data_IF_930572239511
#
_entry.id   IF_930572239511
#
_cell.length_a   1.000
_cell.length_b   1.000
_cell.length_c   1.000
_cell.angle_alpha   90.00
_cell.angle_beta   90.00
_cell.angle_gamma   90.00
#
_symmetry.space_group_name_H-M   'P 1'
#
loop_
_entity.id
_entity.type
_entity.pdbx_description
1 polymer ?
#
# COMPACT_ATOMS: atom_id res chain seq x y z
N UNK A 1 26.41 -55.39 5.85
CA UNK A 1 25.13 -55.79 6.40
C UNK A 1 24.07 -54.91 5.49
N UNK A 2 23.37 -56.08 4.75
CA UNK A 2 22.58 -55.89 3.54
C UNK A 2 21.28 -56.00 3.97
N UNK A 3 20.31 -55.16 3.53
CA UNK A 3 18.77 -55.33 4.02
C UNK A 3 18.27 -55.77 1.94
N UNK A 4 17.83 -57.03 2.69
CA UNK A 4 17.31 -58.33 1.38
C UNK A 4 15.49 -57.04 1.61
N UNK A 5 15.31 -56.72 0.36
CA UNK A 5 13.72 -56.47 -0.26
C UNK A 5 12.77 -57.83 0.08
N UNK A 6 11.76 -58.17 0.33
CA UNK A 6 11.17 -58.65 0.17
C UNK A 6 9.51 -58.60 -0.66
N UNK A 7 8.86 -58.15 -1.77
CA UNK A 7 7.77 -57.83 -2.36
C UNK A 7 6.98 -59.41 -2.02
N UNK A 8 5.80 -59.19 -1.26
CA UNK A 8 4.57 -60.25 -1.71
C UNK A 8 3.67 -59.21 -2.09
N UNK A 9 3.12 -59.71 -3.04
CA UNK A 9 2.23 -59.02 -4.39
C UNK A 9 0.71 -59.91 -3.84
N UNK A 10 -0.41 -58.94 -3.64
CA UNK A 10 -1.43 -59.30 -4.11
C UNK A 10 -2.90 -59.22 -4.14
N UNK A 11 -3.27 -58.14 -4.22
CA UNK A 11 -4.84 -57.96 -4.54
C UNK A 11 -5.87 -57.65 -3.58
N UNK A 12 -7.26 -56.79 -4.06
CA UNK A 12 -7.65 -55.67 -3.44
C UNK A 12 -9.55 -56.35 -3.46
N UNK A 13 -10.07 -55.63 -2.39
CA UNK A 13 -11.30 -55.64 -2.26
C UNK A 13 -12.04 -54.21 -1.58
N UNK A 14 -12.93 -53.54 -1.60
CA UNK A 14 -14.12 -52.99 -0.99
C UNK A 14 -13.76 -52.95 0.51
N UNK A 15 -14.57 -51.90 1.46
CA UNK A 15 -15.42 -51.25 0.99
C UNK A 15 -15.36 -49.78 1.96
N UNK A 16 -16.21 -49.08 1.74
CA UNK A 16 -16.59 -48.04 2.19
C UNK A 16 -16.50 -47.58 3.74
N UNK A 17 -16.22 -46.50 4.50
CA UNK A 17 -17.62 -45.42 5.02
C UNK A 17 -16.00 -44.70 5.68
N UNK A 18 -16.44 -43.20 6.05
CA UNK A 18 -17.58 -41.81 5.65
C UNK A 18 -16.71 -40.41 5.33
N UNK A 19 -17.40 -39.72 4.57
CA UNK A 19 -16.92 -38.45 4.45
C UNK A 19 -17.94 -37.81 5.56
N UNK A 20 -17.48 -37.35 6.44
CA UNK A 20 -18.39 -36.43 7.45
C UNK A 20 -18.53 -34.77 6.69
N UNK A 21 -19.72 -34.65 5.38
CA UNK A 21 -20.42 -33.39 5.38
C UNK A 21 -21.08 -32.93 6.22
N UNK A 22 -20.60 -31.96 6.97
CA UNK A 22 -21.50 -31.24 8.11
C UNK A 22 -21.87 -30.21 7.44
N UNK A 23 -23.63 -30.29 7.07
CA UNK A 23 -24.51 -29.30 6.59
C UNK A 23 -25.33 -28.98 7.80
N UNK A 24 -24.78 -27.68 7.96
CA UNK A 24 -25.87 -26.48 9.02
C UNK A 24 -26.52 -25.59 7.63
N UNK A 25 -27.77 -25.56 7.98
CA UNK A 25 -28.73 -25.29 7.93
C UNK A 25 -29.21 -23.91 7.75
N UNK A 26 -29.24 -22.98 6.55
CA UNK A 26 -29.75 -21.47 7.13
C UNK A 26 -31.10 -21.38 7.77
N UNK A 27 -31.10 -20.57 8.66
CA UNK A 27 -32.00 -20.04 9.11
C UNK A 27 -32.29 -18.71 8.94
N UNK A 28 -33.76 -18.77 7.81
CA UNK A 28 -34.56 -17.81 7.29
C UNK A 28 -35.13 -16.91 8.14
N UNK A 29 -35.10 -15.55 8.61
CA UNK A 29 -36.00 -14.95 9.35
C UNK A 29 -36.86 -13.95 7.90
N UNK A 30 -38.00 -13.99 7.59
CA UNK A 30 -38.74 -13.17 7.13
C UNK A 30 -39.55 -11.77 7.73
N UNK A 31 -39.34 -10.57 7.21
CA UNK A 31 -40.39 -9.56 7.38
C UNK A 31 -40.33 -8.74 8.12
N UNK A 32 -40.04 -7.48 7.82
CA UNK A 32 -41.22 -6.34 8.63
C UNK A 32 -40.60 -5.12 8.11
N UNK A 33 -41.72 -4.30 7.34
CA UNK A 33 -42.06 -3.78 6.72
C UNK A 33 -41.33 -2.06 7.16
N UNK A 34 -41.70 -1.78 5.23
CA UNK A 34 -41.65 -0.66 5.71
C UNK A 34 -42.43 0.37 6.20
N UNK A 35 -42.17 2.14 6.49
CA UNK A 35 -42.93 2.81 5.48
C UNK A 35 -42.35 3.95 4.94
N UNK A 36 -42.19 4.58 4.04
CA UNK A 36 -42.25 5.71 3.16
C UNK A 36 -42.38 6.53 3.86
N UNK A 37 -41.52 7.54 4.36
CA UNK A 37 -42.23 8.92 4.50
C UNK A 37 -41.67 10.08 3.63
N UNK A 38 -41.90 10.37 2.40
CA UNK A 38 -41.72 11.31 2.04
C UNK A 38 -42.10 12.88 2.54
N UNK A 39 -40.72 13.48 2.94
CA UNK A 39 -41.13 14.94 3.45
C UNK A 39 -40.34 16.00 2.46
N UNK A 40 -41.12 16.43 1.16
CA UNK A 40 -40.43 17.49 1.16
C UNK A 40 -40.78 19.15 1.42
N UNK A 41 -40.33 19.84 0.54
CA UNK A 41 -39.85 21.45 1.41
C UNK A 41 -39.31 21.59 2.84
N UNK A 42 -38.20 22.98 2.38
CA UNK A 42 -38.21 23.83 2.37
C UNK A 42 -36.91 24.66 1.74
N UNK A 43 -37.20 24.85 0.50
CA UNK A 43 -36.23 25.79 -0.16
C UNK A 43 -35.73 27.46 0.81
N UNK A 44 -35.18 27.81 1.51
CA UNK A 44 -34.38 29.11 1.93
C UNK A 44 -33.80 29.29 0.70
N UNK A 45 -33.86 30.32 -0.04
CA UNK A 45 -33.14 31.57 -0.55
C UNK A 45 -32.21 32.23 0.76
N UNK A 46 -31.12 32.01 0.55
CA UNK A 46 -29.72 32.47 0.94
C UNK A 46 -29.35 33.53 -0.07
N UNK A 47 -29.96 34.85 -0.26
CA UNK A 47 -29.02 36.03 -0.91
C UNK A 47 -27.53 35.45 -1.56
N UNK A 48 -27.16 35.88 -3.20
CA UNK A 48 -26.54 35.88 -3.19
C UNK A 48 -25.24 37.57 -2.93
N UNK A 49 -24.34 37.07 -2.40
CA UNK A 49 -23.68 38.37 -1.96
C UNK A 49 -22.38 38.14 -2.38
N UNK A 50 -21.68 38.31 -3.69
CA UNK A 50 -20.06 38.41 -3.78
C UNK A 50 -20.07 39.39 -5.17
N UNK A 51 -19.16 40.46 -5.28
CA UNK A 51 -17.80 40.67 -4.17
C UNK A 51 -17.42 42.07 -3.66
N UNK A 52 -17.30 42.61 -2.84
CA UNK A 52 -16.34 43.69 -2.87
C UNK A 52 -14.65 43.30 -2.23
N UNK A 53 -13.82 43.64 -3.05
CA UNK A 53 -13.09 44.52 -3.20
C UNK A 53 -12.17 44.14 -1.67
N UNK A 54 -11.57 42.89 -2.21
CA UNK A 54 -10.05 42.86 -1.61
C UNK A 54 -8.83 43.59 -2.64
N UNK A 55 -8.33 44.44 -1.61
CA UNK A 55 -7.51 44.97 -2.33
C UNK A 55 -6.04 44.33 -2.65
N UNK A 56 -6.01 43.62 -3.30
CA UNK A 56 -4.16 42.43 -3.84
C UNK A 56 -3.23 44.13 -3.49
N UNK A 57 -2.37 44.03 -2.38
CA UNK A 57 -1.00 44.00 -2.76
C UNK A 57 -0.16 43.80 -3.27
N UNK A 58 0.30 44.56 -4.13
CA UNK A 58 0.78 43.54 -5.59
C UNK A 58 2.29 43.11 -4.98
N UNK A 59 3.29 42.09 -5.73
CA UNK A 59 4.69 41.88 -5.83
C UNK A 59 5.09 40.90 -4.60
N UNK A 60 4.88 39.63 -5.26
CA UNK A 60 6.21 39.15 -4.66
C UNK A 60 6.35 37.90 -6.26
N UNK A 61 7.58 38.50 -6.70
CA UNK A 61 8.14 37.68 -7.55
C UNK A 61 9.04 37.00 -6.95
N UNK A 62 8.98 35.93 -7.39
CA UNK A 62 10.22 34.74 -6.87
C UNK A 62 10.98 35.06 -5.97
N UNK A 63 10.98 33.86 -5.28
CA UNK A 63 12.05 33.30 -4.45
C UNK A 63 11.55 31.30 -4.25
N UNK A 64 12.37 30.69 -4.61
CA UNK A 64 12.84 28.84 -4.42
C UNK A 64 11.47 28.29 -3.84
N UNK A 65 11.85 27.25 -4.20
CA UNK A 65 10.94 26.16 -2.47
C UNK A 65 11.46 25.56 -1.70
N UNK A 66 10.97 26.60 -1.10
CA UNK A 66 11.21 26.49 0.40
C UNK A 66 10.88 24.94 1.66
N UNK A 67 10.11 24.47 0.37
CA UNK A 67 9.31 22.99 1.03
C UNK A 67 10.34 21.96 0.61
N UNK A 68 11.58 22.15 0.93
CA UNK A 68 12.14 21.10 0.34
C UNK A 68 13.72 20.31 1.98
N UNK A 69 13.19 21.15 2.74
CA UNK A 69 14.60 21.07 3.82
C UNK A 69 13.76 20.71 4.74
N UNK A 70 12.26 21.19 5.64
CA UNK A 70 12.22 21.21 6.80
C UNK A 70 11.23 20.09 6.72
N UNK A 71 10.54 19.62 5.57
CA UNK A 71 9.39 18.31 5.39
C UNK A 71 10.21 17.45 5.22
N UNK A 72 11.50 17.29 4.52
CA UNK A 72 12.78 15.83 4.98
C UNK A 72 13.00 15.81 5.95
N UNK A 73 13.29 16.29 6.60
CA UNK A 73 14.16 16.16 8.61
C UNK A 73 12.08 15.67 9.41
N UNK A 74 11.08 16.07 8.58
CA UNK A 74 10.10 16.10 9.31
C UNK A 74 9.93 14.08 9.04
N UNK A 75 9.95 14.03 7.55
CA UNK A 75 9.93 12.58 7.29
C UNK A 75 11.13 11.37 8.25
N UNK A 76 12.13 12.24 8.24
CA UNK A 76 13.51 11.67 8.90
C UNK A 76 12.87 10.96 10.31
N UNK A 77 12.20 12.00 10.90
CA UNK A 77 11.98 11.89 12.66
C UNK A 77 10.67 11.03 12.91
N UNK A 78 9.84 10.45 11.86
CA UNK A 78 8.42 9.69 11.64
C UNK A 78 9.55 7.92 11.06
N UNK A 79 10.33 7.96 10.51
CA UNK A 79 11.04 6.47 10.27
C UNK A 79 11.84 6.20 10.97
N UNK A 80 11.53 5.11 11.49
CA UNK A 80 11.85 3.92 12.36
C UNK A 80 13.33 3.24 11.95
N UNK A 81 13.20 2.98 10.62
CA UNK A 81 13.69 1.73 10.19
C UNK A 81 13.87 1.61 8.57
N UNK A 82 14.93 1.03 8.11
CA UNK A 82 15.05 1.39 6.29
C UNK A 82 16.03 -0.12 5.70
N UNK A 83 15.42 -1.34 6.29
CA UNK A 83 15.82 -2.45 5.90
C UNK A 83 15.37 -3.15 4.71
N UNK A 84 17.12 -3.53 3.88
CA UNK A 84 17.20 -3.98 2.22
C UNK A 84 16.79 -5.20 2.62
N UNK A 85 16.22 -5.55 1.07
CA UNK A 85 15.68 -7.12 1.42
C UNK A 85 16.11 -8.12 2.31
N UNK A 86 17.51 -8.43 2.31
CA UNK A 86 18.29 -9.22 3.15
C UNK A 86 17.61 -9.23 4.35
N UNK A 87 17.57 -8.19 5.35
CA UNK A 87 17.53 -7.51 6.63
C UNK A 87 15.77 -7.51 6.75
N UNK A 88 15.07 -7.85 5.42
CA UNK A 88 13.52 -8.10 6.28
C UNK A 88 13.37 -8.91 6.42
N UNK A 89 14.15 -10.01 6.03
CA UNK A 89 13.40 -11.54 6.44
C UNK A 89 12.81 -12.40 5.61
N UNK A 90 12.38 -11.58 4.52
CA UNK A 90 11.54 -12.13 3.40
C UNK A 90 12.19 -12.46 2.07
N UNK A 91 11.78 -14.14 2.48
CA UNK A 91 12.55 -15.18 1.15
C UNK A 91 12.08 -14.76 0.00
N UNK A 92 10.65 -14.38 -0.61
CA UNK A 92 10.21 -14.25 -1.40
C UNK A 92 10.04 -13.04 -2.45
N UNK A 93 10.75 -12.05 -1.68
CA UNK A 93 10.68 -10.74 -2.58
C UNK A 93 12.14 -10.38 -3.20
N UNK A 94 11.73 -10.07 -4.66
CA UNK A 94 12.54 -9.96 -5.54
C UNK A 94 13.05 -8.24 -5.44
N UNK A 95 14.04 -7.98 -5.98
CA UNK A 95 14.56 -5.98 -6.63
C UNK A 95 13.61 -6.21 -7.63
N UNK A 96 12.83 -4.38 -7.31
CA UNK A 96 12.72 -3.96 -8.83
C UNK A 96 13.10 -2.84 -9.22
N UNK A 97 13.22 -2.98 -10.44
CA UNK A 97 14.09 -2.13 -11.73
C UNK A 97 14.11 -0.58 -10.89
N UNK A 98 15.38 0.14 -10.56
CA UNK A 98 15.51 1.14 -9.99
C UNK A 98 14.45 2.04 -10.75
N UNK A 99 14.71 2.24 -12.24
CA UNK A 99 13.66 3.46 -12.90
C UNK A 99 12.71 3.30 -12.40
N UNK A 100 11.64 2.12 -12.85
CA UNK A 100 10.33 2.02 -12.47
C UNK A 100 10.02 2.24 -11.32
N UNK A 101 11.05 2.15 -9.79
CA UNK A 101 10.69 2.59 -8.69
C UNK A 101 10.82 4.59 -8.76
N UNK A 102 11.37 5.01 -9.68
CA UNK A 102 11.34 6.19 -9.45
C UNK A 102 10.03 6.90 -10.20
N UNK A 103 9.53 6.25 -11.13
CA UNK A 103 8.69 6.91 -11.84
C UNK A 103 7.61 6.77 -11.01
N UNK A 104 7.36 5.94 -9.80
CA UNK A 104 6.65 5.15 -9.12
C UNK A 104 6.72 6.53 -7.73
N UNK A 105 7.72 6.93 -7.62
CA UNK A 105 7.90 7.96 -6.49
C UNK A 105 7.04 9.35 -7.37
N UNK A 106 7.86 9.45 -8.50
CA UNK A 106 7.46 10.85 -8.74
C UNK A 106 5.60 11.03 -9.04
N UNK A 107 5.26 9.85 -9.46
CA UNK A 107 3.88 9.69 -9.49
C UNK A 107 3.02 10.04 -8.44
N UNK A 108 3.67 9.28 -7.06
CA UNK A 108 2.99 9.71 -5.82
C UNK A 108 3.34 10.94 -5.04
N UNK A 109 4.07 11.49 -5.70
CA UNK A 109 4.89 12.78 -5.24
C UNK A 109 3.97 14.11 -6.13
N UNK A 110 3.75 14.05 -7.39
CA UNK A 110 3.04 14.88 -8.62
C UNK A 110 1.69 15.32 -8.45
N UNK A 111 0.62 13.36 -8.19
CA UNK A 111 -0.58 13.10 -8.67
C UNK A 111 -1.77 14.65 -7.72
N UNK A 112 -2.22 15.01 -8.14
CA UNK A 112 -3.37 15.37 -7.87
C UNK A 112 -2.29 16.66 -7.42
N UNK A 113 -1.45 17.32 -7.54
CA UNK A 113 -0.41 18.55 -7.32
C UNK A 113 0.19 17.94 -5.81
N UNK A 114 0.37 16.90 -5.07
CA UNK A 114 0.99 16.39 -3.89
C UNK A 114 -0.24 16.16 -2.72
N UNK A 115 -1.28 15.88 -3.53
CA UNK A 115 -2.09 15.79 -2.22
C UNK A 115 -3.31 14.31 -2.48
N UNK A 116 -2.77 13.67 -3.12
CA UNK A 116 -3.27 12.54 -3.16
C UNK A 116 -2.99 11.94 -1.94
N UNK A 117 -4.29 10.93 -1.67
CA UNK A 117 -4.42 10.19 -0.29
C UNK A 117 -4.02 8.54 -0.29
N UNK A 118 -3.40 8.02 -0.11
CA UNK A 118 -2.69 6.82 0.00
C UNK A 118 -3.28 5.69 1.32
N UNK A 119 -3.78 4.88 1.47
CA UNK A 119 -4.42 4.01 2.19
C UNK A 119 -4.54 2.73 1.98
N UNK A 120 -4.41 1.95 3.29
CA UNK A 120 -4.64 0.64 3.60
C UNK A 120 -5.55 0.20 4.89
N UNK A 121 -6.20 -1.02 4.71
CA UNK A 121 -7.10 -1.62 5.31
C UNK A 121 -5.95 -1.71 6.69
N UNK A 122 -6.66 -2.29 7.75
CA UNK A 122 -6.31 -2.83 8.91
C UNK A 122 -5.87 -4.15 8.56
N UNK A 123 -4.51 -4.25 8.90
CA UNK A 123 -3.48 -5.39 9.21
C UNK A 123 -3.38 -6.23 7.68
N UNK A 124 -3.31 -5.07 6.44
CA UNK A 124 -3.39 -5.41 5.36
C UNK A 124 -2.25 -4.48 4.68
N UNK A 125 -1.66 -5.01 3.21
CA UNK A 125 -0.63 -4.21 2.67
C UNK A 125 -1.54 -4.25 1.19
N UNK A 126 -1.76 -3.37 0.63
CA UNK A 126 -2.01 -2.99 -0.88
C UNK A 126 -1.24 -2.09 -1.33
N UNK A 127 -0.83 -2.44 -3.12
CA UNK A 127 -0.15 -1.82 -4.13
C UNK A 127 -0.59 -0.64 -4.61
N UNK A 128 0.21 0.35 -4.08
CA UNK A 128 0.15 1.77 -4.12
C UNK A 128 0.17 2.61 -5.73
N UNK A 129 1.49 1.80 -5.87
CA UNK A 129 1.92 2.01 -7.36
C UNK A 129 2.55 0.69 -8.21
N UNK A 130 2.58 0.57 -9.04
CA UNK A 130 3.08 -0.48 -10.17
C UNK A 130 3.37 0.12 -11.31
N UNK A 131 4.56 -0.04 -11.72
CA UNK A 131 5.37 0.12 -12.96
C UNK A 131 6.30 -0.63 -13.51
N UNK A 132 6.54 -0.82 -14.67
CA UNK A 132 7.23 -2.17 -15.41
C UNK A 132 8.30 -2.72 -14.64
N UNK A 133 7.27 -3.63 -13.70
CA UNK A 133 7.36 -4.89 -13.11
C UNK A 133 8.06 -3.97 -11.83
N UNK A 134 8.29 -2.71 -11.16
CA UNK A 134 8.29 -2.23 -10.09
C UNK A 134 7.17 -2.10 -9.39
N UNK A 135 7.10 -2.32 -8.27
CA UNK A 135 5.93 -1.95 -7.02
C UNK A 135 6.59 -1.52 -5.87
N UNK A 136 5.27 -0.17 -5.57
CA UNK A 136 5.43 0.03 -4.13
C UNK A 136 4.30 -0.01 -3.33
N UNK A 137 3.98 -0.85 -2.33
CA UNK A 137 3.36 -0.76 -1.45
C UNK A 137 3.29 0.05 0.14
N UNK A 138 2.12 0.20 0.30
CA UNK A 138 1.47 0.44 1.55
C UNK A 138 1.27 -0.63 2.44
N UNK A 139 1.90 -0.95 4.15
CA UNK A 139 1.69 -1.89 4.83
C UNK A 139 1.08 -1.23 6.03
N UNK A 140 0.07 -1.72 6.58
CA UNK A 140 -0.64 -0.79 7.68
C UNK A 140 -0.72 -2.00 8.72
N UNK A 141 -0.05 -2.05 10.26
CA UNK A 141 0.28 -3.43 10.62
C UNK A 141 -1.32 -2.69 12.09
N UNK A 142 -1.84 -1.47 11.79
CA UNK A 142 -2.42 -0.70 13.13
C UNK A 142 -4.02 -1.64 12.81
N UNK A 143 -4.74 -1.37 13.93
CA UNK A 143 -6.05 -1.87 13.72
C UNK A 143 -7.04 -1.23 13.29
N UNK A 144 -6.96 0.33 12.40
CA UNK A 144 -7.23 0.72 12.01
C UNK A 144 -7.22 1.46 10.78
N UNK A 145 -8.36 1.86 9.92
CA UNK A 145 -7.72 2.23 8.30
C UNK A 145 -6.69 2.94 8.53
N UNK A 146 -5.57 2.65 7.87
CA UNK A 146 -4.15 3.83 7.47
C UNK A 146 -4.82 4.63 6.56
N UNK A 147 -4.66 5.79 6.26
CA UNK A 147 -4.69 7.12 5.61
C UNK A 147 -3.65 8.05 5.75
N UNK A 148 -2.79 8.45 4.58
CA UNK A 148 -1.69 9.11 4.57
C UNK A 148 -1.53 9.78 3.42
N UNK A 149 -0.53 11.07 3.08
CA UNK A 149 -0.16 11.60 1.93
C UNK A 149 0.68 10.79 1.52
N UNK A 150 0.41 9.93 -0.17
CA UNK A 150 1.09 9.63 -0.59
C UNK A 150 2.29 10.28 -1.33
N UNK A 151 2.55 11.63 -0.87
CA UNK A 151 4.12 12.19 -0.40
C UNK A 151 4.50 11.59 0.28
N UNK A 152 4.35 11.11 1.13
CA UNK A 152 5.09 10.62 2.72
C UNK A 152 5.47 9.33 2.04
N UNK A 153 4.24 8.40 1.43
CA UNK A 153 4.25 7.36 1.38
C UNK A 153 5.75 7.06 -0.14
N UNK A 154 5.89 7.93 -0.75
CA UNK A 154 7.11 8.63 -1.92
C UNK A 154 8.44 8.75 -0.90
N UNK A 155 8.89 9.00 -0.04
CA UNK A 155 9.90 9.49 0.98
C UNK A 155 10.06 8.31 1.51
N UNK A 156 9.23 7.77 1.97
CA UNK A 156 10.02 5.91 2.45
C UNK A 156 10.17 5.32 1.45
N UNK A 157 9.65 5.10 -0.03
CA UNK A 157 10.38 4.57 -0.95
C UNK A 157 11.92 4.91 -1.54
N UNK A 158 11.95 6.66 -1.76
CA UNK A 158 13.19 7.29 -1.67
C UNK A 158 14.33 6.71 -0.58
N UNK A 159 13.66 6.53 0.56
CA UNK A 159 14.90 5.72 1.30
C UNK A 159 15.66 4.80 1.21
N UNK A 160 14.37 4.02 0.62
CA UNK A 160 14.62 2.60 0.43
C UNK A 160 15.85 2.63 -0.95
N UNK A 161 15.77 3.58 -2.18
CA UNK A 161 16.54 3.65 -3.23
C UNK A 161 17.90 4.37 -2.89
N UNK A 162 17.99 5.39 -2.02
CA UNK A 162 19.60 6.00 -1.29
C UNK A 162 20.22 4.96 -0.66
N UNK A 163 19.07 3.59 0.50
CA UNK A 163 19.80 3.00 1.11
C UNK A 163 19.91 1.45 0.65
N UNK A 164 19.18 1.27 -0.43
CA UNK A 164 18.80 0.08 -0.80
C UNK A 164 19.02 -0.75 -2.11
N UNK A 165 19.72 0.63 -2.85
CA UNK A 165 20.02 -0.05 -4.55
C UNK A 165 21.23 -0.69 -4.79
N UNK A 166 21.40 -1.89 -5.24
CA UNK A 166 22.00 -3.15 -5.84
C UNK A 166 22.17 -3.10 -6.93
N UNK A 167 23.18 -3.14 -7.91
CA UNK A 167 24.37 -3.18 -9.07
C UNK A 167 24.73 -4.29 -9.60
N UNK A 168 24.52 -4.84 -10.91
CA UNK A 168 24.79 -6.42 -11.13
C UNK A 168 25.52 -5.99 -11.87
N UNK A 169 26.29 -7.19 -12.64
CA UNK A 169 27.38 -7.11 -13.38
C UNK A 169 27.09 -6.80 -14.16
N UNK A 170 25.84 -6.31 -15.12
CA UNK A 170 25.86 -5.77 -16.06
C UNK A 170 25.75 -4.51 -16.45
N UNK A 171 25.69 -3.65 -15.01
CA UNK A 171 25.50 -2.57 -14.70
C UNK A 171 23.91 -1.90 -14.72
N UNK A 172 22.39 -2.92 -14.31
CA UNK A 172 21.57 -2.47 -14.16
C UNK A 172 21.78 -2.25 -12.68
N UNK A 173 20.87 -1.10 -12.03
CA UNK A 173 20.14 -0.90 -10.90
C UNK A 173 18.73 -1.47 -10.41
N UNK A 174 18.97 -1.95 -9.31
CA UNK A 174 17.54 -2.46 -8.62
C UNK A 174 17.34 -2.31 -7.52
N UNK A 175 16.27 -1.83 -7.05
CA UNK A 175 15.98 -2.04 -5.36
C UNK A 175 15.30 -2.92 -4.68
N UNK A 176 15.24 -2.96 -3.41
CA UNK A 176 14.21 -3.62 -2.83
C UNK A 176 14.78 -3.58 -1.41
N UNK A 177 13.07 -3.70 -0.25
CA UNK A 177 13.44 -3.64 1.10
C UNK A 177 11.98 -2.59 1.74
N UNK A 178 11.58 -2.58 3.14
CA UNK A 178 11.07 -1.82 4.44
C UNK A 178 11.84 -0.99 5.09
N UNK A 179 10.69 0.38 4.76
CA UNK A 179 11.01 1.45 5.60
C UNK A 179 9.98 1.35 6.48
N UNK A 180 10.12 1.49 7.84
CA UNK A 180 9.25 1.26 8.84
C UNK A 180 8.97 2.42 9.50
N UNK A 181 7.83 3.19 9.73
CA UNK A 181 7.30 4.00 10.38
C UNK A 181 6.69 3.66 11.85
N UNK A 182 6.83 4.87 12.66
CA UNK A 182 7.01 4.48 14.31
C UNK A 182 5.68 4.48 14.71
N UNK A 183 4.25 4.71 13.64
CA UNK A 183 2.95 4.57 13.78
C UNK A 183 2.28 3.27 13.51
N UNK A 184 3.69 2.16 13.40
CA UNK A 184 3.37 1.18 12.89
C UNK A 184 2.51 0.39 11.50
N UNK A 185 3.14 1.43 10.49
CA UNK A 185 2.78 1.11 8.94
C UNK A 185 4.36 0.83 8.55
N UNK A 186 4.50 0.50 7.02
CA UNK A 186 5.55 0.44 6.53
C UNK A 186 5.51 0.46 4.91
N UNK A 187 6.58 0.85 3.68
CA UNK A 187 6.24 0.98 2.74
C UNK A 187 7.13 -0.23 2.27
N UNK A 188 6.75 -1.21 1.15
CA UNK A 188 7.92 -2.20 1.17
C UNK A 188 8.05 -2.03 -0.77
N UNK A 189 9.39 -1.78 -0.82
CA UNK A 189 9.74 -1.89 -2.75
C UNK A 189 10.28 -3.19 -2.64
N UNK A 190 9.55 -3.62 -3.73
CA UNK A 190 9.58 -4.84 -4.24
C UNK A 190 9.51 -5.04 -5.90
N UNK A 191 10.18 -6.20 -6.36
CA UNK A 191 9.29 -7.08 -7.68
C UNK A 191 8.24 -7.20 -7.55
N UNK A 192 7.58 -6.75 -8.89
CA UNK A 192 5.96 -7.50 -8.85
C UNK A 192 5.27 -7.36 -10.46
N UNK A 193 4.80 -8.00 -10.67
CA UNK A 193 3.64 -8.03 -12.27
C UNK A 193 2.73 -6.69 -12.20
N UNK A 194 2.86 -6.11 -12.88
CA UNK A 194 2.15 -5.40 -13.37
C UNK A 194 1.27 -5.78 -14.89
#
# INVERSE_FOLDING_TARGET
MKCLALHFLSRPLLLTVAILLICETALSLPGLHSPDTHLSLVEKDVPSTTPSSFEAPSNISNTSPVFSTLDKASVDRHMTDVNCLEATGQTSWGRAPLDAIHDGIKYLRTSQGGNMVCGAPPHTCVRISCSWHGGIHLCNNNSYHLRKNCFYIADYAQALVDKCTYKDVVGQNSVGGQAWDIENWNVIVKVEKC
#
